data_IF_829303060814
#
_entry.id   IF_829303060814
#
_cell.length_a   1.000
_cell.length_b   1.000
_cell.length_c   1.000
_cell.angle_alpha   90.00
_cell.angle_beta   90.00
_cell.angle_gamma   90.00
#
_symmetry.space_group_name_H-M   'P 1'
#
loop_
_entity.id
_entity.type
_entity.pdbx_description
1 polymer ?
#
# COMPACT_ATOMS: atom_id res chain seq x y z
N UNK A 1 8.76 -2.44 5.72
CA UNK A 1 8.46 -1.10 4.80
C UNK A 1 8.64 -1.88 3.74
N UNK A 2 7.84 -1.70 2.28
CA UNK A 2 8.06 -2.30 1.69
C UNK A 2 8.63 -1.77 0.35
N UNK A 3 9.08 -2.27 -0.46
CA UNK A 3 10.32 -1.70 -1.94
C UNK A 3 9.81 -0.07 -2.22
N UNK A 4 10.26 0.58 -3.40
CA UNK A 4 10.29 1.81 -3.78
C UNK A 4 9.47 1.58 -4.75
N UNK A 5 9.67 0.43 -5.50
CA UNK A 5 8.78 0.60 -7.02
C UNK A 5 7.46 -0.19 -6.51
N UNK A 6 7.77 -0.60 -5.79
CA UNK A 6 5.60 -1.00 -5.06
C UNK A 6 5.45 0.07 -4.77
N UNK A 7 5.72 1.08 -3.83
CA UNK A 7 5.34 2.43 -3.58
C UNK A 7 5.34 3.26 -4.76
N UNK A 8 5.92 3.47 -5.35
CA UNK A 8 5.88 4.43 -7.36
C UNK A 8 4.50 3.54 -7.62
N UNK A 9 4.43 2.56 -7.69
CA UNK A 9 3.27 1.55 -8.39
C UNK A 9 2.01 1.58 -7.22
N UNK A 10 1.82 1.73 -6.28
CA UNK A 10 0.93 2.09 -5.40
C UNK A 10 0.20 3.94 -5.51
N UNK A 11 1.37 4.45 -6.13
CA UNK A 11 0.67 6.16 -5.95
C UNK A 11 0.67 6.39 -7.09
N UNK A 12 0.98 5.91 -8.29
CA UNK A 12 1.06 6.42 -9.82
C UNK A 12 -0.25 5.85 -10.36
N UNK A 13 -1.05 4.92 -9.68
CA UNK A 13 -1.97 4.44 -9.85
C UNK A 13 -3.25 4.61 -9.21
N UNK A 14 -2.72 5.45 -7.72
CA UNK A 14 -4.07 6.04 -6.97
C UNK A 14 -4.90 4.54 -6.29
N UNK A 15 -3.64 3.96 -6.26
CA UNK A 15 -4.77 2.44 -5.76
C UNK A 15 -5.39 2.77 -4.43
N UNK A 16 -4.91 3.36 -3.45
CA UNK A 16 -5.64 3.67 -2.05
C UNK A 16 -6.64 4.03 -2.20
N UNK A 17 -6.61 5.18 -2.98
CA UNK A 17 -8.11 6.17 -2.90
C UNK A 17 -9.55 5.30 -3.65
N UNK A 18 -8.95 4.60 -4.59
CA UNK A 18 -9.75 3.13 -5.65
C UNK A 18 -9.62 2.09 -5.00
N UNK A 19 -9.07 1.79 -3.92
CA UNK A 19 -9.49 0.17 -3.54
C UNK A 19 -10.90 0.14 -2.57
N UNK A 20 -11.50 1.23 -2.52
CA UNK A 20 -13.06 1.29 -1.61
C UNK A 20 -13.85 0.74 -2.84
N UNK A 21 -13.58 1.02 -4.38
CA UNK A 21 -14.79 1.10 -5.46
C UNK A 21 -13.86 0.20 -6.66
N UNK A 22 -12.70 -0.57 -6.31
CA UNK A 22 -11.68 -1.77 -7.23
C UNK A 22 -11.17 -2.43 -6.52
N UNK A 23 -11.93 -3.60 -6.34
CA UNK A 23 -11.15 -5.44 -5.80
C UNK A 23 -9.80 -5.47 -6.25
N UNK A 24 -9.94 -5.66 -7.64
CA UNK A 24 -8.08 -5.54 -7.78
C UNK A 24 -7.20 -4.48 -7.20
N UNK A 25 -7.47 -3.42 -7.13
CA UNK A 25 -6.62 -2.51 -6.26
C UNK A 25 -6.32 -3.05 -5.03
N UNK A 26 -7.41 -3.02 -4.38
CA UNK A 26 -7.41 -3.69 -2.70
C UNK A 26 -6.97 -5.28 -2.34
N UNK A 27 -6.54 -6.00 -3.79
CA UNK A 27 -6.32 -7.46 -3.82
C UNK A 27 -4.81 -7.17 -3.77
N UNK A 28 -4.23 -6.37 -4.64
CA UNK A 28 -2.56 -6.13 -4.57
C UNK A 28 -2.25 -5.39 -3.25
N UNK A 29 -2.84 -4.78 -2.73
CA UNK A 29 -2.84 -3.76 -1.58
C UNK A 29 -2.52 -5.22 -0.63
N UNK A 30 -3.47 -5.63 -0.43
CA UNK A 30 -3.80 -6.79 0.79
C UNK A 30 -2.49 -7.94 0.52
N UNK A 31 -2.18 -8.13 -0.93
CA UNK A 31 -1.17 -8.83 -1.06
C UNK A 31 0.69 -8.46 -0.61
N UNK A 32 0.55 -7.02 -0.90
CA UNK A 32 1.55 -6.15 -0.62
C UNK A 32 2.06 -5.85 0.82
N UNK A 33 0.56 -5.88 1.58
CA UNK A 33 0.90 -5.94 2.99
C UNK A 33 1.53 -7.74 3.86
N UNK A 34 0.88 -8.35 3.13
CA UNK A 34 0.95 -9.66 3.85
C UNK A 34 2.81 -10.27 3.18
N UNK A 35 3.02 -9.46 2.20
CA UNK A 35 4.16 -9.80 2.04
C UNK A 35 5.08 -9.04 2.74
N UNK A 36 4.71 -8.00 3.17
CA UNK A 36 5.87 -6.91 3.78
C UNK A 36 5.87 -6.63 5.11
N UNK A 37 4.45 -6.81 5.83
CA UNK A 37 3.60 -6.05 7.18
C UNK A 37 3.74 -7.41 7.73
N UNK A 38 2.76 -8.64 7.17
CA UNK A 38 2.25 -9.48 8.23
C UNK A 38 2.84 -11.04 7.68
N UNK A 39 3.66 -11.05 7.26
CA UNK A 39 4.15 -12.15 6.23
C UNK A 39 3.71 -13.59 7.47
N UNK A 40 3.68 -13.63 8.35
CA UNK A 40 3.38 -14.83 9.29
C UNK A 40 2.08 -14.77 9.29
N UNK A 41 0.93 -14.10 9.20
CA UNK A 41 -0.38 -14.01 9.17
C UNK A 41 -1.30 -14.59 8.15
N UNK A 42 -2.22 -15.56 8.69
CA UNK A 42 -3.21 -16.30 7.90
C UNK A 42 -3.74 -15.22 6.91
N UNK A 43 -3.26 -15.45 5.88
CA UNK A 43 -3.96 -14.50 4.32
C UNK A 43 -5.05 -15.05 4.21
N UNK A 44 -6.23 -14.28 4.74
CA UNK A 44 -7.84 -14.54 4.52
C UNK A 44 -8.36 -13.17 4.17
N UNK A 45 -8.08 -13.28 2.75
CA UNK A 45 -8.90 -12.31 1.64
C UNK A 45 -10.39 -12.88 2.05
N UNK A 46 -11.04 -13.40 1.90
CA UNK A 46 -12.48 -13.43 2.18
C UNK A 46 -12.67 -12.89 3.64
N UNK A 47 -11.71 -12.35 4.20
CA UNK A 47 -12.47 -11.87 5.57
C UNK A 47 -12.54 -10.37 5.18
N UNK A 48 -13.88 -9.54 5.52
CA UNK A 48 -14.25 -8.48 4.71
C UNK A 48 -13.50 -7.38 6.16
N UNK A 49 -13.40 -7.72 7.34
CA UNK A 49 -12.94 -6.72 8.58
C UNK A 49 -10.88 -7.27 8.20
N UNK A 50 -10.26 -7.75 7.65
CA UNK A 50 -9.16 -7.67 7.34
C UNK A 50 -9.27 -7.08 5.77
N UNK A 51 -9.66 -6.92 5.06
CA UNK A 51 -9.62 -6.24 3.54
C UNK A 51 -9.90 -4.52 4.37
N UNK A 52 -10.89 -4.16 5.33
CA UNK A 52 -11.02 -3.05 5.41
C UNK A 52 -9.95 -2.42 6.74
N UNK A 53 -9.30 -3.44 7.74
CA UNK A 53 -7.95 -3.38 7.99
C UNK A 53 -6.82 -2.89 7.09
N UNK A 54 -7.01 -3.62 6.03
CA UNK A 54 -5.76 -3.03 5.13
C UNK A 54 -5.82 -2.02 4.41
N UNK A 55 -6.97 -1.57 4.13
CA UNK A 55 -7.05 -0.68 3.15
C UNK A 55 -7.20 0.72 4.10
N UNK A 56 -7.78 0.73 5.76
CA UNK A 56 -7.31 1.65 6.97
C UNK A 56 -5.77 1.81 6.59
N UNK A 57 -5.33 0.69 6.90
CA UNK A 57 -3.71 1.23 7.17
C UNK A 57 -3.00 2.00 5.86
N UNK A 58 -3.07 1.68 5.04
CA UNK A 58 -3.01 2.02 3.57
C UNK A 58 -3.32 3.54 3.86
N UNK A 59 -4.38 3.95 3.89
CA UNK A 59 -4.95 5.08 4.36
C UNK A 59 -3.99 5.90 5.20
N UNK A 60 -3.71 5.44 6.01
CA UNK A 60 -2.96 6.16 6.73
C UNK A 60 -1.80 6.54 6.88
N UNK A 61 -0.85 4.98 5.97
CA UNK A 61 0.58 4.95 5.57
C UNK A 61 0.98 6.20 4.24
N UNK A 62 -0.38 6.23 3.20
CA UNK A 62 -0.39 6.81 2.06
C UNK A 62 0.32 8.50 2.52
N UNK A 63 0.16 9.27 3.61
CA UNK A 63 0.97 10.40 3.69
C UNK A 63 2.55 10.58 3.79
N UNK A 64 2.63 9.16 4.52
CA UNK A 64 4.11 8.90 4.52
C UNK A 64 4.86 8.40 3.30
N UNK A 65 4.04 8.07 2.67
CA UNK A 65 4.81 7.30 1.36
C UNK A 65 4.86 8.23 0.44
N UNK A 66 4.41 9.08 0.16
CA UNK A 66 4.46 10.65 -0.69
C UNK A 66 5.43 11.31 -0.04
N UNK A 67 5.49 11.60 1.27
CA UNK A 67 6.74 12.50 1.93
C UNK A 67 8.39 12.00 1.41
N UNK A 68 8.01 10.56 1.89
CA UNK A 68 9.64 9.78 1.50
C UNK A 68 9.85 9.78 0.54
N UNK A 69 9.10 9.66 -0.49
CA UNK A 69 9.25 9.90 -2.31
C UNK A 69 9.63 11.22 -2.82
N UNK A 70 8.99 12.35 -2.10
CA UNK A 70 9.69 13.67 -2.03
C UNK A 70 11.09 13.84 -1.44
N UNK A 71 11.47 12.97 -0.80
CA UNK A 71 12.93 13.21 -0.26
C UNK A 71 13.80 12.47 -0.54
N UNK A 72 13.56 11.36 -1.13
CA UNK A 72 14.06 10.70 -2.42
C UNK A 72 14.51 11.70 -3.41
N UNK A 73 13.86 11.76 -4.36
CA UNK A 73 13.85 12.50 -5.52
C UNK A 73 14.91 13.76 -5.43
N UNK A 74 14.64 14.34 -4.40
CA UNK A 74 15.42 15.85 -3.58
C UNK A 74 16.91 15.06 -3.57
N UNK A 75 16.88 14.06 -2.94
CA UNK A 75 18.16 13.22 -3.01
C UNK A 75 19.25 13.02 -3.86
N UNK A 76 18.54 12.53 -4.72
CA UNK A 76 18.92 12.17 -6.18
C UNK A 76 19.27 13.29 -7.15
N UNK A 77 18.70 14.90 -6.77
CA UNK A 77 18.95 15.82 -7.49
C UNK A 77 19.68 16.54 -7.31
N UNK A 78 21.15 15.99 -5.74
CA UNK A 78 22.21 16.80 -5.78
C UNK A 78 23.65 16.22 -6.29
#
# INVERSE_FOLDING_TARGET
MFPNDVKEHILSRNMIALAGSNEEYLRYLFDVWYLYIEPQGEKKWECPLCRQNVLKYYIELQPIIIEEQKQQKLLHAL
#
